data_IF_335516340398
#
_entry.id   IF_335516340398
#
_cell.length_a   1.000
_cell.length_b   1.000
_cell.length_c   1.000
_cell.angle_alpha   90.00
_cell.angle_beta   90.00
_cell.angle_gamma   90.00
#
_symmetry.space_group_name_H-M   'P 1'
#
loop_
_entity.id
_entity.type
_entity.pdbx_description
1 polymer ?
#
# COMPACT_ATOMS: atom_id res chain seq x y z
N UNK A 1 12.82 -8.96 6.74
CA UNK A 1 13.00 -7.20 6.42
C UNK A 1 12.39 -7.68 5.11
N UNK A 2 11.22 -7.29 5.02
CA UNK A 2 10.27 -7.53 3.86
C UNK A 2 10.61 -6.38 2.81
N UNK A 3 11.31 -7.43 1.39
CA UNK A 3 11.16 -6.86 0.05
C UNK A 3 10.37 -6.58 -0.25
N UNK A 4 10.09 -5.29 -0.19
CA UNK A 4 8.91 -4.43 -1.13
C UNK A 4 9.19 -4.99 -2.67
N UNK A 5 9.06 -6.34 -3.62
CA UNK A 5 8.81 -6.31 -5.33
C UNK A 5 7.06 -5.17 -5.38
N UNK A 6 7.94 -4.10 -5.70
CA UNK A 6 6.74 -3.42 -6.35
C UNK A 6 6.30 -4.02 -7.42
N UNK A 7 5.41 -5.06 -7.63
CA UNK A 7 4.83 -5.52 -8.54
C UNK A 7 3.62 -4.01 -9.23
N UNK A 8 3.98 -3.88 -10.28
CA UNK A 8 3.17 -2.91 -11.14
C UNK A 8 2.08 -3.84 -11.79
N UNK A 9 0.69 -4.21 -12.04
CA UNK A 9 0.22 -5.11 -12.66
C UNK A 9 -0.39 -4.53 -14.00
N UNK A 10 0.41 -4.56 -14.82
CA UNK A 10 0.16 -4.50 -16.54
C UNK A 10 -0.93 -3.55 -17.27
N UNK A 11 -0.48 -3.14 -17.49
CA UNK A 11 -1.13 -1.86 -18.68
C UNK A 11 -2.27 -2.82 -20.18
N UNK A 12 -3.51 -3.56 -19.45
CA UNK A 12 -4.05 -3.69 -20.46
C UNK A 12 -4.98 -2.67 -20.90
N UNK A 13 -4.53 -2.13 -22.23
CA UNK A 13 -5.31 -1.12 -22.93
C UNK A 13 -6.90 -1.51 -22.92
N UNK A 14 -7.68 -1.27 -21.84
CA UNK A 14 -9.33 -0.66 -21.95
C UNK A 14 -9.27 0.31 -21.37
N UNK A 15 -9.46 1.01 -21.51
CA UNK A 15 -9.09 2.77 -21.21
C UNK A 15 -10.45 3.33 -20.52
N UNK A 16 -11.58 2.65 -20.15
CA UNK A 16 -13.01 3.21 -19.43
C UNK A 16 -13.61 2.54 -18.50
N UNK A 17 -13.19 1.32 -18.71
CA UNK A 17 -14.00 0.47 -17.90
C UNK A 17 -13.03 -0.13 -16.38
N UNK A 18 -11.86 -0.26 -16.64
CA UNK A 18 -11.10 -0.94 -15.89
C UNK A 18 -10.06 0.10 -14.82
N UNK A 19 -10.82 1.78 -14.55
CA UNK A 19 -10.66 2.22 -14.00
C UNK A 19 -10.59 2.54 -12.43
N UNK A 20 -12.10 0.97 -12.54
CA UNK A 20 -13.45 1.37 -10.96
C UNK A 20 -12.44 0.09 -10.18
N UNK A 21 -11.70 -0.85 -10.33
CA UNK A 21 -11.12 -1.87 -10.17
C UNK A 21 -9.46 -2.07 -10.15
N UNK A 22 -9.16 -1.29 -8.86
CA UNK A 22 -7.53 -1.23 -8.86
C UNK A 22 -7.34 -1.91 -7.21
N UNK A 23 -6.60 -3.12 -7.26
CA UNK A 23 -5.78 -3.41 -6.24
C UNK A 23 -3.97 -3.61 -5.95
N UNK A 24 -3.32 -3.04 -4.82
CA UNK A 24 -2.33 -3.10 -4.45
C UNK A 24 -2.01 -4.60 -3.68
N UNK A 25 -0.98 -5.28 -4.53
CA UNK A 25 -1.03 -6.65 -3.88
C UNK A 25 0.52 -6.69 -3.33
N UNK A 26 0.80 -7.02 -1.94
CA UNK A 26 2.04 -6.78 -0.98
C UNK A 26 2.38 -8.05 -0.98
N UNK A 27 3.55 -8.44 -1.54
CA UNK A 27 3.74 -9.71 -0.85
C UNK A 27 4.97 -9.92 -0.17
N UNK A 28 5.11 -10.54 1.28
CA UNK A 28 5.83 -10.81 2.37
C UNK A 28 6.69 -11.69 1.97
N UNK A 29 8.13 -11.40 1.47
CA UNK A 29 9.21 -13.11 0.98
C UNK A 29 9.44 -13.48 2.47
N UNK A 30 9.44 -14.86 2.66
CA UNK A 30 9.84 -15.20 4.08
C UNK A 30 11.28 -15.41 3.76
N UNK A 31 12.55 -15.02 5.23
CA UNK A 31 13.36 -16.05 5.10
C UNK A 31 14.01 -17.29 4.15
N UNK A 32 14.99 -17.28 3.39
CA UNK A 32 15.35 -18.44 2.84
C UNK A 32 15.46 -19.71 4.08
N UNK A 33 15.69 -19.57 5.45
CA UNK A 33 15.86 -20.39 6.40
C UNK A 33 14.77 -20.50 7.50
N UNK A 34 13.38 -19.75 7.15
CA UNK A 34 12.07 -19.39 7.81
C UNK A 34 11.39 -20.75 7.77
N UNK A 35 10.92 -21.16 8.29
CA UNK A 35 9.41 -22.16 8.32
C UNK A 35 8.28 -20.98 8.18
N UNK A 36 8.14 -19.79 8.00
CA UNK A 36 7.30 -19.27 7.86
C UNK A 36 6.80 -19.26 5.68
N UNK A 37 5.39 -18.89 6.08
CA UNK A 37 4.90 -18.78 4.37
C UNK A 37 5.28 -17.41 4.09
N UNK A 38 4.89 -17.73 2.67
CA UNK A 38 4.47 -16.06 1.95
C UNK A 38 3.22 -15.50 2.84
N UNK A 39 3.38 -14.14 2.91
CA UNK A 39 2.36 -13.55 3.29
C UNK A 39 1.80 -12.23 2.40
N UNK A 40 0.84 -12.62 1.86
CA UNK A 40 -0.47 -11.34 0.86
C UNK A 40 -0.90 -10.20 1.65
N UNK A 41 -0.94 -9.52 1.34
CA UNK A 41 -2.02 -8.45 1.68
C UNK A 41 -2.49 -7.59 0.16
N UNK A 42 -4.14 -7.65 0.27
CA UNK A 42 -4.86 -7.07 -1.07
C UNK A 42 -5.52 -6.20 -0.47
N UNK A 43 -5.39 -5.01 -1.03
CA UNK A 43 -5.63 -3.47 -0.81
C UNK A 43 -6.32 -2.32 -1.50
N UNK A 44 -7.53 -1.91 -1.57
CA UNK A 44 -8.03 -1.45 -2.03
C UNK A 44 -7.75 -0.46 -2.63
N UNK A 45 -7.33 0.24 -4.08
CA UNK A 45 -6.49 1.43 -4.58
C UNK A 45 -7.10 2.46 -3.79
N UNK A 46 -8.61 2.32 -3.31
CA UNK A 46 -9.26 4.19 -2.50
C UNK A 46 -8.65 3.88 -1.01
N UNK A 47 -8.73 3.14 -0.60
CA UNK A 47 -8.02 2.45 0.44
C UNK A 47 -6.71 2.92 0.90
N UNK A 48 -5.96 2.47 0.30
CA UNK A 48 -4.80 3.08 -0.09
C UNK A 48 -4.12 4.47 -0.58
N UNK A 49 -5.21 5.18 -1.34
CA UNK A 49 -4.69 6.29 -1.65
C UNK A 49 -5.21 7.47 -0.85
N UNK A 50 -6.21 6.76 0.30
CA UNK A 50 -7.01 7.26 0.93
C UNK A 50 -5.71 7.59 2.29
N UNK A 51 -5.41 6.64 2.88
CA UNK A 51 -4.03 6.26 3.70
C UNK A 51 -3.04 6.92 3.20
N UNK A 52 -2.61 7.18 2.27
CA UNK A 52 -1.04 7.86 1.34
C UNK A 52 -1.29 9.51 1.44
N UNK A 53 -2.69 9.65 0.98
CA UNK A 53 -3.33 11.58 1.20
C UNK A 53 -3.29 11.81 2.64
N UNK A 54 -3.86 10.93 3.59
CA UNK A 54 -3.51 11.20 5.11
C UNK A 54 -1.97 11.50 5.91
N UNK A 55 -1.22 10.63 5.13
CA UNK A 55 0.09 10.03 5.64
C UNK A 55 0.84 11.47 5.13
N UNK A 56 0.31 11.88 3.90
CA UNK A 56 1.50 13.14 3.43
C UNK A 56 0.95 14.88 4.21
N UNK A 57 -0.34 14.65 3.92
CA UNK A 57 -0.96 15.99 4.90
C UNK A 57 -0.36 15.81 6.22
N UNK A 58 -0.36 14.71 7.30
CA UNK A 58 0.17 14.91 8.49
C UNK A 58 1.84 14.80 8.77
N UNK A 59 2.45 14.38 7.36
CA UNK A 59 4.16 14.35 7.36
C UNK A 59 4.21 16.04 7.24
N UNK A 60 3.37 16.87 5.91
CA UNK A 60 3.59 18.60 5.96
C UNK A 60 3.32 19.17 7.26
N UNK A 61 2.42 18.60 8.11
CA UNK A 61 2.03 19.14 9.42
C UNK A 61 3.26 18.88 10.31
N UNK A 62 3.62 18.00 10.30
CA UNK A 62 5.07 17.80 10.97
C UNK A 62 6.28 18.62 10.92
N UNK A 63 7.15 19.39 11.71
CA UNK A 63 8.21 19.56 11.55
C UNK A 63 9.64 18.98 11.01
N UNK A 64 10.04 19.18 10.16
CA UNK A 64 11.46 18.35 10.13
C UNK A 64 12.46 18.19 11.28
N UNK A 65 13.55 17.44 11.47
CA UNK A 65 14.28 17.57 12.43
C UNK A 65 15.08 18.66 12.70
N UNK A 66 14.98 19.52 11.63
CA UNK A 66 15.47 21.05 12.23
C UNK A 66 14.27 21.97 12.30
N UNK A 67 13.41 21.17 12.65
CA UNK A 67 12.31 22.61 12.91
C UNK A 67 11.70 23.36 11.93
N UNK A 68 12.53 22.64 11.05
CA UNK A 68 11.47 23.88 9.29
C UNK A 68 10.36 22.46 9.22
N UNK A 69 9.52 24.00 8.25
CA UNK A 69 8.39 23.02 7.66
C UNK A 69 9.00 22.17 6.61
N UNK A 70 8.19 21.41 6.34
CA UNK A 70 7.85 20.41 4.94
C UNK A 70 7.47 20.99 3.74
N UNK A 71 8.61 20.85 2.39
CA UNK A 71 8.33 21.60 1.50
C UNK A 71 7.03 20.58 0.55
N UNK A 72 5.94 21.01 0.10
CA UNK A 72 5.13 20.14 -0.54
C UNK A 72 5.52 19.69 -1.57
N UNK A 73 5.69 18.45 -2.16
CA UNK A 73 6.33 18.18 -3.20
C UNK A 73 5.35 16.60 -3.53
N UNK A 74 5.73 16.96 -5.24
CA UNK A 74 4.93 15.03 -5.27
C UNK A 74 5.18 13.51 -5.75
N UNK A 75 6.04 13.86 -4.20
CA UNK A 75 6.49 12.21 -4.21
C UNK A 75 5.16 12.18 -2.59
N UNK A 76 5.09 10.90 -2.19
CA UNK A 76 4.38 10.25 -1.51
C UNK A 76 5.00 8.82 -1.09
N UNK A 77 5.09 8.78 0.21
CA UNK A 77 5.39 7.33 1.41
C UNK A 77 4.88 6.95 2.08
N UNK A 78 4.92 5.31 1.42
CA UNK A 78 4.22 4.50 1.92
C UNK A 78 4.64 3.74 3.32
N UNK A 79 3.93 3.54 4.58
CA UNK A 79 5.43 2.94 4.95
C UNK A 79 4.60 1.75 5.67
N UNK A 80 5.06 0.31 5.32
CA UNK A 80 4.94 -1.39 5.16
C UNK A 80 5.32 -1.59 6.39
N UNK A 81 4.76 -2.54 7.26
CA UNK A 81 5.41 -3.58 8.10
C UNK A 81 6.95 -3.88 7.93
N UNK A 82 8.11 -3.39 8.47
CA UNK A 82 7.93 -3.28 10.07
C UNK A 82 7.79 -1.76 10.55
N UNK A 83 7.55 -0.74 9.47
CA UNK A 83 7.62 0.20 9.73
C UNK A 83 6.38 0.83 9.88
N UNK A 84 6.43 1.59 11.10
CA UNK A 84 4.77 2.02 11.96
C UNK A 84 4.96 3.79 10.93
N UNK A 85 3.99 3.38 10.29
CA UNK A 85 2.96 4.83 9.65
C UNK A 85 2.97 5.52 10.62
N UNK A 86 2.64 7.00 10.22
CA UNK A 86 2.85 8.24 10.58
C UNK A 86 1.14 8.13 11.20
N UNK A 87 0.25 7.93 9.83
CA UNK A 87 -1.17 7.90 9.88
C UNK A 87 -1.98 6.78 11.20
N UNK A 88 -0.90 5.67 11.88
CA UNK A 88 -1.11 4.70 12.46
C UNK A 88 -1.60 3.71 11.64
N UNK A 89 -2.39 3.71 10.49
CA UNK A 89 -2.48 2.98 9.42
C UNK A 89 -1.97 1.63 9.26
N UNK A 90 -2.94 0.25 9.75
CA UNK A 90 -2.15 -0.69 9.45
C UNK A 90 -2.74 -1.51 8.61
N UNK A 91 -1.71 -2.86 8.38
CA UNK A 91 -2.43 -2.97 6.69
C UNK A 91 -2.39 -4.63 6.92
N UNK A 92 -2.66 -5.18 8.43
CA UNK A 92 -2.69 -6.03 8.84
C UNK A 92 -4.16 -7.17 8.20
N UNK A 93 -5.35 -5.83 8.62
CA UNK A 93 -6.88 -6.09 7.54
C UNK A 93 -6.87 -7.05 6.61
N UNK A 94 -5.75 -6.21 5.74
CA UNK A 94 -6.12 -6.69 4.46
C UNK A 94 -4.86 -8.20 3.97
N UNK A 95 -4.38 -8.81 5.01
CA UNK A 95 -4.18 -9.50 4.77
C UNK A 95 -4.72 -11.30 4.19
N UNK A 96 -4.29 -11.57 3.25
CA UNK A 96 -5.23 -13.16 2.61
C UNK A 96 -6.61 -12.50 1.84
N UNK A 97 -7.09 -11.51 1.68
CA UNK A 97 -8.32 -10.47 1.53
C UNK A 97 -8.48 -10.71 -0.21
N UNK A 98 -8.04 -11.97 -0.52
CA UNK A 98 -8.38 -12.39 -1.94
C UNK A 98 -10.02 -12.64 -2.36
N UNK A 99 -10.74 -12.64 -1.44
CA UNK A 99 -12.07 -12.63 -1.25
C UNK A 99 -12.65 -11.03 -2.37
N UNK A 100 -11.74 -10.25 -2.04
CA UNK A 100 -12.15 -8.51 -2.23
C UNK A 100 -11.58 -8.49 -3.41
N UNK A 101 -11.10 -9.64 -4.43
CA UNK A 101 -11.03 -9.57 -6.35
C UNK A 101 -11.87 -10.59 -6.83
N UNK A 102 -12.14 -11.71 -6.02
CA UNK A 102 -13.50 -12.76 -6.41
C UNK A 102 -14.55 -12.11 -6.51
N UNK A 103 -14.56 -11.25 -5.60
CA UNK A 103 -16.29 -10.64 -5.36
C UNK A 103 -16.45 -9.71 -6.64
N UNK A 104 -15.05 -8.99 -6.85
CA UNK A 104 -15.38 -7.92 -8.19
C UNK A 104 -15.55 -8.58 -9.44
N UNK A 105 -14.91 -9.80 -9.55
CA UNK A 105 -15.02 -10.48 -10.61
C UNK A 105 -16.55 -11.17 -10.95
N UNK A 106 -16.70 -12.32 -9.98
CA UNK A 106 -18.15 -12.15 -9.87
C UNK A 106 -19.74 -11.40 -10.67
N UNK A 107 -19.52 -9.66 -10.70
CA UNK A 107 -20.53 -9.01 -11.07
C UNK A 107 -19.90 -8.84 -12.66
#
# INVERSE_FOLDING_TARGET
MYQAILLVASELKLKKILVKIFFWILGGIPKPQSKLGFEYFIIPSTDMAKNIKEAHELWLGTPARNGQPHNQTNIRTVHLPPYKSLSGWEISKYRERWDQIEAKLKT
#
